data_IF_573570590060
#
_entry.id   IF_573570590060
#
_cell.length_a   1.000
_cell.length_b   1.000
_cell.length_c   1.000
_cell.angle_alpha   90.00
_cell.angle_beta   90.00
_cell.angle_gamma   90.00
#
_symmetry.space_group_name_H-M   'P 1'
#
loop_
_entity.id
_entity.type
_entity.pdbx_description
1 polymer ?
#
# COMPACT_ATOMS: atom_id res chain seq x y z
N UNK A 1 -2.16 -33.05 15.15
CA UNK A 1 -2.84 -32.19 16.09
C UNK A 1 -2.86 -33.14 17.29
N UNK A 2 -2.70 -32.40 18.16
CA UNK A 2 -1.79 -32.84 19.67
C UNK A 2 -3.53 -32.22 20.99
N UNK A 3 -3.99 -32.81 20.72
CA UNK A 3 -5.20 -31.70 21.68
C UNK A 3 -4.73 -31.33 23.05
N UNK A 4 -4.48 -30.53 23.72
CA UNK A 4 -4.24 -30.38 25.47
C UNK A 4 -5.59 -29.82 26.08
N UNK A 5 -6.49 -29.12 25.52
CA UNK A 5 -7.91 -29.43 26.29
C UNK A 5 -8.42 -28.45 25.30
N UNK A 6 -10.00 -28.09 25.75
CA UNK A 6 -10.81 -27.42 24.64
C UNK A 6 -10.90 -26.35 24.26
N UNK A 7 -9.54 -25.64 24.61
CA UNK A 7 -9.46 -23.84 24.22
C UNK A 7 -7.76 -24.13 24.03
N UNK A 8 -6.75 -25.07 23.41
CA UNK A 8 -5.36 -25.14 23.27
C UNK A 8 -5.46 -26.39 22.81
N UNK A 9 -4.62 -25.90 21.52
CA UNK A 9 -4.03 -27.61 20.67
C UNK A 9 -2.45 -27.15 20.27
N UNK A 10 -1.69 -27.97 20.14
CA UNK A 10 -0.08 -27.81 19.70
C UNK A 10 -0.28 -28.41 17.86
N UNK A 11 -0.02 -27.54 17.13
CA UNK A 11 0.28 -28.23 15.97
C UNK A 11 1.69 -28.44 15.04
N UNK A 12 1.75 -29.35 14.77
CA UNK A 12 3.22 -29.89 14.14
C UNK A 12 3.16 -29.08 12.70
N UNK A 13 3.47 -28.61 11.98
CA UNK A 13 4.26 -28.34 10.62
C UNK A 13 5.49 -29.97 10.39
N UNK A 14 4.40 -30.52 9.48
CA UNK A 14 5.46 -31.63 8.79
C UNK A 14 5.86 -31.58 7.61
N UNK A 15 5.59 -31.18 6.74
CA UNK A 15 5.85 -30.68 5.69
C UNK A 15 5.97 -29.39 5.23
N UNK A 16 7.04 -28.69 4.63
CA UNK A 16 7.00 -27.38 3.76
C UNK A 16 6.05 -27.50 2.39
N UNK A 17 4.93 -27.17 1.75
CA UNK A 17 4.10 -27.38 0.81
C UNK A 17 4.71 -26.63 -0.05
N UNK A 18 4.69 -25.45 -0.05
CA UNK A 18 5.17 -24.10 -0.61
C UNK A 18 5.82 -23.19 -0.26
N UNK A 19 7.23 -22.93 -0.80
CA UNK A 19 7.71 -21.84 -1.11
C UNK A 19 7.26 -20.67 -0.43
N UNK A 20 7.70 -19.32 0.07
CA UNK A 20 7.33 -18.28 0.27
C UNK A 20 7.55 -17.59 -0.99
N UNK A 21 6.63 -16.67 -1.50
CA UNK A 21 6.57 -15.51 -2.53
C UNK A 21 6.49 -14.67 -1.65
N UNK A 22 7.51 -13.53 -2.24
CA UNK A 22 7.84 -12.49 -1.70
C UNK A 22 7.12 -11.42 -2.77
N UNK A 23 6.12 -10.82 -1.63
CA UNK A 23 5.30 -9.50 -2.60
C UNK A 23 6.52 -8.44 -3.00
N UNK A 24 6.01 -7.21 -3.94
CA UNK A 24 6.44 -6.62 -5.10
C UNK A 24 7.07 -5.48 -3.73
N UNK A 25 8.56 -5.01 -3.75
CA UNK A 25 8.73 -4.06 -3.10
C UNK A 25 8.42 -2.73 -3.36
N UNK A 26 7.03 -2.52 -2.87
CA UNK A 26 5.43 -1.53 -2.93
C UNK A 26 5.36 -1.28 -1.68
N UNK A 27 5.73 0.55 -1.13
CA UNK A 27 4.86 0.51 -0.09
C UNK A 27 3.72 1.90 -0.30
N UNK A 28 2.92 1.61 0.56
CA UNK A 28 1.93 2.77 0.39
C UNK A 28 1.84 3.92 1.56
N UNK A 29 2.11 5.27 1.62
CA UNK A 29 2.17 5.98 2.62
C UNK A 29 0.35 6.69 2.78
N UNK A 30 0.07 6.85 3.09
CA UNK A 30 -1.52 7.71 3.78
C UNK A 30 -1.70 8.33 4.51
N UNK A 31 -2.75 9.62 4.45
CA UNK A 31 -2.71 10.28 5.76
C UNK A 31 -3.90 9.15 6.71
N UNK A 32 -3.89 9.17 7.86
CA UNK A 32 -5.44 8.25 8.42
C UNK A 32 -6.34 9.34 7.98
N UNK A 33 -7.31 8.31 8.04
CA UNK A 33 -8.68 8.52 8.03
C UNK A 33 -9.65 8.50 8.82
N UNK A 34 -10.88 8.79 8.82
CA UNK A 34 -12.06 8.12 10.06
C UNK A 34 -12.04 6.32 10.00
N UNK A 35 -11.71 6.03 11.25
CA UNK A 35 -11.89 4.71 11.81
C UNK A 35 -12.52 3.86 10.55
N UNK A 36 -13.38 3.77 10.32
CA UNK A 36 -14.25 2.24 9.64
C UNK A 36 -13.56 2.53 8.12
N UNK A 37 -12.99 3.50 7.48
CA UNK A 37 -12.73 3.95 6.16
C UNK A 37 -11.31 3.51 6.64
N UNK A 38 -10.76 3.41 7.81
CA UNK A 38 -9.35 2.78 7.84
C UNK A 38 -8.87 1.89 7.70
N UNK A 39 -10.16 0.69 8.70
CA UNK A 39 -9.60 -0.72 8.99
C UNK A 39 -10.07 -1.22 7.39
N UNK A 40 -11.32 -0.40 6.52
CA UNK A 40 -11.60 -0.90 5.27
C UNK A 40 -10.09 -0.98 4.19
N UNK A 41 -9.24 0.28 4.51
CA UNK A 41 -8.43 0.51 3.89
C UNK A 41 -7.12 -0.25 4.10
N UNK A 42 -6.45 -0.56 5.43
CA UNK A 42 -5.93 -1.22 5.58
C UNK A 42 -5.85 -2.66 5.28
N UNK A 43 -6.86 -3.22 5.47
CA UNK A 43 -7.57 -4.70 4.69
C UNK A 43 -7.42 -4.91 3.38
N UNK A 44 -7.90 -3.91 2.45
CA UNK A 44 -7.44 -3.78 0.91
C UNK A 44 -5.93 -3.24 0.66
N UNK A 45 -5.15 -2.48 1.03
CA UNK A 45 -3.88 -2.81 0.89
C UNK A 45 -3.23 -3.71 0.77
N UNK A 46 -3.68 -4.69 1.78
CA UNK A 46 -2.47 -5.39 2.17
C UNK A 46 -3.05 -6.85 1.04
N UNK A 47 -4.48 -6.83 0.91
CA UNK A 47 -4.55 -7.90 -0.05
C UNK A 47 -4.04 -7.40 -1.17
N UNK A 48 -3.46 -6.04 -1.31
CA UNK A 48 -3.15 -5.88 -2.94
C UNK A 48 -1.62 -5.79 -3.14
N UNK A 49 -0.72 -6.45 -1.74
CA UNK A 49 -0.01 -7.05 -2.26
C UNK A 49 1.35 -6.06 -1.64
N UNK A 50 1.17 -4.73 -1.18
CA UNK A 50 2.17 -3.85 -0.45
C UNK A 50 3.05 -4.94 0.40
N UNK A 51 4.32 -4.20 0.52
CA UNK A 51 5.25 -4.48 1.44
C UNK A 51 5.27 -3.54 2.27
N UNK A 52 5.01 -2.46 2.75
CA UNK A 52 4.84 -1.57 3.85
C UNK A 52 3.61 -0.77 3.75
N UNK A 53 3.26 -0.69 4.91
CA UNK A 53 1.99 0.23 5.20
C UNK A 53 2.47 1.13 5.98
N UNK A 54 2.31 2.66 5.87
CA UNK A 54 3.55 3.90 6.37
C UNK A 54 2.51 5.02 6.58
N UNK A 55 1.43 4.81 7.51
CA UNK A 55 0.77 6.15 7.95
C UNK A 55 1.52 7.45 7.99
N UNK A 56 1.17 8.30 7.44
CA UNK A 56 1.87 10.01 8.01
C UNK A 56 0.76 11.19 7.99
N UNK A 57 1.66 11.77 9.17
CA UNK A 57 0.82 13.15 9.55
C UNK A 57 1.17 14.50 8.60
N UNK A 58 0.44 14.82 8.21
CA UNK A 58 0.09 15.58 7.29
C UNK A 58 -0.58 16.80 7.73
N UNK A 59 -0.79 18.11 7.03
CA UNK A 59 -1.07 19.44 7.61
C UNK A 59 -2.74 19.47 7.40
N UNK A 60 -2.97 19.09 6.90
CA UNK A 60 -4.71 19.23 6.76
C UNK A 60 -5.56 17.22 7.27
N UNK A 61 -4.58 16.61 8.04
CA UNK A 61 -4.85 15.27 8.90
C UNK A 61 -5.24 15.29 10.00
N UNK A 62 -6.69 14.94 9.90
CA UNK A 62 -7.59 15.24 11.12
C UNK A 62 -7.38 14.11 12.64
N UNK A 63 -6.42 12.90 11.91
CA UNK A 63 -5.94 11.76 13.05
C UNK A 63 -4.82 12.32 13.91
N UNK A 64 -4.98 11.71 15.11
CA UNK A 64 -3.59 12.32 16.15
C UNK A 64 -2.81 11.45 16.23
N UNK A 65 -3.17 10.20 16.41
CA UNK A 65 -2.75 8.96 16.80
C UNK A 65 -3.26 7.29 15.97
N UNK A 66 -2.42 6.54 15.72
CA UNK A 66 -2.41 5.67 15.08
C UNK A 66 -2.91 4.26 16.18
N UNK A 67 -3.54 3.05 15.85
CA UNK A 67 -3.74 2.35 16.97
C UNK A 67 -2.88 0.90 16.25
N UNK A 68 -1.79 0.78 16.39
CA UNK A 68 -1.06 -0.65 15.94
C UNK A 68 -1.48 -1.85 15.70
N UNK A 69 -2.02 -1.95 17.16
CA UNK A 69 -2.48 -3.03 17.57
C UNK A 69 -3.91 -3.53 16.76
N UNK A 70 -4.35 -2.68 16.05
CA UNK A 70 -5.56 -2.96 14.98
C UNK A 70 -5.20 -2.78 13.76
N UNK A 71 -4.33 -2.10 13.43
CA UNK A 71 -3.62 -2.40 12.20
C UNK A 71 -3.25 -4.00 11.94
N UNK A 72 -2.65 -4.47 12.84
CA UNK A 72 -1.68 -5.28 12.85
C UNK A 72 -3.34 -6.76 12.99
N UNK A 73 -3.82 -6.61 13.20
CA UNK A 73 -5.04 -7.22 13.65
C UNK A 73 -5.94 -7.66 12.24
N UNK A 74 -5.97 -6.18 11.26
CA UNK A 74 -6.14 -6.26 10.02
C UNK A 74 -5.66 -7.06 9.36
N UNK A 75 -4.17 -6.69 8.99
CA UNK A 75 -3.42 -7.10 8.01
C UNK A 75 -3.13 -8.51 8.38
N UNK A 76 -3.41 -9.40 9.51
CA UNK A 76 -3.43 -10.91 9.71
C UNK A 76 -4.55 -11.04 8.94
N UNK A 77 -5.83 -10.91 9.32
CA UNK A 77 -6.81 -10.97 9.04
C UNK A 77 -7.47 -10.97 7.51
N UNK A 78 -7.09 -9.91 6.62
CA UNK A 78 -6.87 -9.61 5.25
C UNK A 78 -5.93 -10.79 4.56
N UNK A 79 -4.44 -10.87 5.19
CA UNK A 79 -3.24 -12.01 4.81
C UNK A 79 -3.90 -13.51 4.61
N UNK A 80 -4.86 -13.66 5.81
CA UNK A 80 -5.64 -15.01 5.85
C UNK A 80 -6.62 -15.10 4.92
N UNK A 81 -7.23 -14.41 4.85
CA UNK A 81 -8.46 -14.40 3.87
C UNK A 81 -7.77 -14.79 2.39
N UNK A 82 -6.71 -13.87 1.82
CA UNK A 82 -6.29 -13.64 0.35
C UNK A 82 -5.16 -15.15 0.46
N UNK A 83 -4.85 -15.68 1.50
CA UNK A 83 -3.90 -17.02 1.12
C UNK A 83 -2.43 -16.21 1.03
N UNK A 84 -2.18 -14.79 1.89
CA UNK A 84 -0.76 -14.59 1.33
C UNK A 84 0.01 -14.77 2.75
N UNK A 85 1.53 -15.20 2.26
CA UNK A 85 2.18 -16.04 3.47
C UNK A 85 3.05 -14.93 4.09
N UNK A 86 3.07 -13.34 3.49
CA UNK A 86 3.73 -12.49 3.88
C UNK A 86 3.01 -11.29 4.71
N UNK A 87 3.62 -10.55 5.25
CA UNK A 87 2.71 -9.57 6.15
C UNK A 87 3.14 -8.24 6.03
N UNK A 88 2.58 -7.13 5.06
CA UNK A 88 3.54 -6.00 5.58
C UNK A 88 4.11 -5.04 6.68
N UNK A 89 5.45 -4.59 6.73
CA UNK A 89 5.60 -3.75 7.42
C UNK A 89 4.23 -2.65 8.01
N UNK A 90 4.87 -1.74 9.29
CA UNK A 90 3.75 -0.92 9.90
C UNK A 90 4.93 -0.23 9.87
N UNK A 91 5.06 1.42 9.19
CA UNK A 91 6.15 2.26 9.31
C UNK A 91 5.09 3.07 10.77
N UNK A 92 6.07 4.05 11.44
CA UNK A 92 5.80 5.02 12.67
C UNK A 92 4.92 6.23 11.91
N UNK A 93 3.91 6.43 12.93
CA UNK A 93 3.84 7.58 12.33
C UNK A 93 4.35 8.94 12.48
N UNK A 94 4.65 9.25 11.92
CA UNK A 94 5.24 10.52 11.50
C UNK A 94 5.08 11.63 10.93
N UNK A 95 5.74 12.89 10.80
CA UNK A 95 5.08 13.75 10.23
C UNK A 95 5.55 13.15 8.37
N UNK A 96 5.36 13.78 7.40
CA UNK A 96 5.39 13.28 5.97
C UNK A 96 6.58 14.26 5.77
N UNK A 97 6.86 15.08 6.21
CA UNK A 97 8.15 16.04 6.30
C UNK A 97 9.60 14.73 6.40
N UNK A 98 9.22 14.23 7.65
CA UNK A 98 10.42 13.58 8.42
C UNK A 98 10.46 12.14 7.30
N UNK A 99 9.55 11.84 6.97
CA UNK A 99 9.45 10.42 6.24
C UNK A 99 10.08 10.90 4.78
N UNK A 100 9.55 12.25 4.17
CA UNK A 100 10.90 12.50 3.15
C UNK A 100 11.94 12.80 3.33
N UNK A 101 12.23 13.57 4.70
CA UNK A 101 13.98 13.94 4.65
C UNK A 101 15.06 12.98 4.76
N UNK A 102 14.52 11.68 5.29
CA UNK A 102 15.63 10.06 4.83
C UNK A 102 14.66 9.26 3.93
N UNK A 103 14.35 9.64 2.92
CA UNK A 103 14.00 8.90 1.70
C UNK A 103 14.77 8.31 0.97
N UNK A 104 14.94 7.10 0.57
CA UNK A 104 15.52 6.24 0.18
C UNK A 104 15.60 6.34 -1.68
N UNK A 105 17.01 6.99 -1.78
CA UNK A 105 17.27 7.16 -2.85
C UNK A 105 16.82 6.42 -4.27
N UNK A 106 16.69 5.43 -4.25
CA UNK A 106 16.11 3.97 -5.18
C UNK A 106 14.84 4.08 -5.24
N UNK A 107 14.43 4.40 -4.43
CA UNK A 107 12.69 4.53 -4.03
C UNK A 107 11.88 5.89 -5.33
N UNK A 108 10.92 5.37 -5.91
CA UNK A 108 9.98 6.05 -6.54
C UNK A 108 9.05 6.55 -5.45
N UNK A 109 8.41 7.90 -5.27
CA UNK A 109 7.19 8.69 -4.44
C UNK A 109 5.84 8.38 -5.66
N UNK A 110 5.47 7.83 -5.71
CA UNK A 110 4.29 7.98 -7.18
C UNK A 110 3.25 9.30 -5.75
N UNK A 111 2.79 10.17 -6.13
CA UNK A 111 2.17 11.04 -5.05
C UNK A 111 0.85 11.19 -6.34
N UNK A 112 -0.17 10.51 -5.09
CA UNK A 112 -1.26 10.65 -6.43
C UNK A 112 -2.34 12.14 -5.82
N UNK A 113 -2.17 13.22 -6.13
CA UNK A 113 -3.00 14.35 -5.89
C UNK A 113 -3.95 15.27 -6.68
N UNK A 114 -4.95 14.94 -6.59
CA UNK A 114 -6.27 15.24 -7.08
C UNK A 114 -6.68 16.71 -7.74
N UNK A 115 -5.37 17.48 -7.06
CA UNK A 115 -5.56 18.96 -7.49
C UNK A 115 -5.29 19.20 -9.10
N UNK A 116 -6.48 20.01 -9.03
CA UNK A 116 -6.71 20.46 -11.02
C UNK A 116 -5.36 21.47 -10.76
N UNK A 117 -4.43 21.43 -11.45
CA UNK A 117 -3.81 22.21 -12.00
C UNK A 117 -4.25 22.73 -13.01
N UNK A 118 -3.91 24.10 -13.04
CA UNK A 118 -4.44 24.77 -14.71
C UNK A 118 -3.56 24.39 -15.96
N UNK A 119 -2.16 23.93 -15.81
CA UNK A 119 -1.47 22.92 -16.31
C UNK A 119 -1.45 21.17 -15.90
N UNK A 120 -1.94 20.36 -16.92
CA UNK A 120 -1.66 19.06 -17.04
C UNK A 120 -0.39 18.64 -16.59
N UNK A 121 -0.08 18.63 -15.67
CA UNK A 121 1.52 18.16 -15.27
C UNK A 121 1.43 16.91 -15.10
N UNK A 122 -0.18 16.54 -14.00
CA UNK A 122 0.18 15.28 -13.28
C UNK A 122 -0.42 13.96 -14.38
N UNK A 123 0.25 12.94 -15.09
CA UNK A 123 0.44 12.19 -16.28
C UNK A 123 -0.81 11.14 -15.71
N UNK A 124 -1.19 10.19 -16.17
CA UNK A 124 -1.78 8.75 -15.64
C UNK A 124 -0.84 7.54 -15.59
N UNK A 125 -1.02 7.06 -14.64
CA UNK A 125 -0.26 6.19 -13.77
C UNK A 125 0.66 5.17 -14.72
N UNK A 126 -0.24 4.88 -16.14
CA UNK A 126 0.34 4.03 -17.16
C UNK A 126 1.28 5.05 -18.56
N UNK A 127 2.00 6.02 -17.50
CA UNK A 127 2.58 6.56 -18.30
C UNK A 127 4.30 6.66 -17.76
N UNK A 128 4.17 6.13 -16.31
CA UNK A 128 5.43 5.81 -15.67
C UNK A 128 6.24 4.70 -16.46
N UNK A 129 6.86 5.42 -17.03
CA UNK A 129 8.09 4.17 -17.99
C UNK A 129 9.22 3.81 -17.50
N UNK A 130 9.43 2.22 -17.41
CA UNK A 130 10.99 2.22 -17.10
C UNK A 130 11.14 1.03 -16.36
N UNK A 131 12.11 0.37 -15.96
CA UNK A 131 13.15 -0.65 -15.04
C UNK A 131 12.79 -0.02 -13.60
N UNK A 132 12.89 1.61 -13.95
CA UNK A 132 13.04 3.02 -12.25
C UNK A 132 12.21 1.78 -10.79
N UNK A 133 10.87 1.23 -11.68
CA UNK A 133 9.50 0.84 -10.83
C UNK A 133 10.01 0.09 -9.93
N UNK A 134 10.79 -1.00 -9.96
CA UNK A 134 11.18 -1.87 -8.71
C UNK A 134 10.85 -1.48 -7.61
N UNK A 135 11.43 -0.72 -7.02
CA UNK A 135 10.98 -0.15 -5.44
C UNK A 135 10.46 0.96 -5.98
N UNK A 136 9.05 0.79 -5.30
CA UNK A 136 8.09 2.31 -5.55
C UNK A 136 7.14 2.41 -3.82
N UNK A 137 7.20 3.65 -3.82
CA UNK A 137 5.95 3.85 -2.80
C UNK A 137 4.56 4.59 -3.36
N UNK A 138 3.35 4.17 -3.05
CA UNK A 138 2.04 5.53 -3.69
C UNK A 138 2.12 6.51 -2.14
N UNK A 139 1.54 7.44 -2.41
CA UNK A 139 1.64 8.12 -1.59
C UNK A 139 0.09 8.98 -1.87
N UNK A 140 -0.73 9.17 -0.76
CA UNK A 140 -2.68 9.26 -0.65
C UNK A 140 -2.74 10.04 0.38
N UNK A 141 -2.85 11.41 -0.14
CA UNK A 141 -3.44 12.27 0.64
C UNK A 141 -4.89 12.09 1.23
N UNK A 142 -5.02 13.17 2.49
CA UNK A 142 -6.24 13.40 2.66
C UNK A 142 -7.31 13.94 2.10
N UNK A 143 -8.51 14.25 2.53
CA UNK A 143 -9.74 13.80 1.94
C UNK A 143 -9.42 15.87 1.89
N UNK A 144 -9.13 16.68 2.67
CA UNK A 144 -8.35 17.96 2.13
C UNK A 144 -7.62 18.21 1.10
N UNK A 145 -6.48 17.08 1.04
CA UNK A 145 -5.39 17.32 0.14
C UNK A 145 -4.25 17.69 0.80
N UNK A 146 -2.98 17.60 0.13
CA UNK A 146 -2.09 19.00 0.82
C UNK A 146 -2.00 20.37 0.41
N UNK A 147 -1.69 20.43 1.78
CA UNK A 147 -1.26 22.09 1.86
C UNK A 147 -0.01 22.41 0.75
N UNK A 148 -0.63 23.42 0.24
CA UNK A 148 0.36 24.42 -0.67
C UNK A 148 1.75 24.34 -0.72
N UNK A 149 1.84 24.17 1.25
CA UNK A 149 3.48 23.87 1.56
C UNK A 149 4.15 22.54 0.71
N UNK A 150 3.10 21.50 1.45
CA UNK A 150 3.34 20.25 1.19
C UNK A 150 3.35 20.07 0.16
N UNK A 151 2.98 20.26 -1.09
CA UNK A 151 2.78 20.31 -2.28
C UNK A 151 3.80 20.72 -3.06
N UNK A 152 4.59 21.94 -2.93
CA UNK A 152 5.73 22.79 -3.31
C UNK A 152 7.21 21.68 -3.05
N UNK A 153 7.32 21.36 -1.55
CA UNK A 153 7.81 20.53 -1.13
C UNK A 153 8.17 18.62 -2.12
N UNK A 154 6.78 18.65 -2.09
CA UNK A 154 6.84 17.37 -2.68
C UNK A 154 7.00 17.62 -3.86
N UNK A 155 7.00 18.54 -4.87
CA UNK A 155 7.39 18.66 -6.21
C UNK A 155 9.16 18.79 -6.50
N UNK A 156 9.64 19.30 -5.13
CA UNK A 156 10.82 19.76 -5.43
C UNK A 156 11.88 18.32 -5.17
N UNK A 157 11.59 17.34 -5.31
CA UNK A 157 12.15 15.80 -4.70
C UNK A 157 11.88 15.30 -5.89
N UNK A 158 13.19 15.10 -6.42
CA UNK A 158 13.47 14.53 -7.61
C UNK A 158 13.20 12.58 -7.68
N UNK A 159 12.63 12.38 -6.47
CA UNK A 159 12.07 10.52 -6.61
C UNK A 159 10.65 10.99 -6.44
N UNK A 160 9.96 12.15 -6.82
CA UNK A 160 8.75 12.12 -6.88
C UNK A 160 7.86 11.91 -8.25
N UNK A 161 7.57 11.51 -8.11
CA UNK A 161 6.12 11.57 -9.60
C UNK A 161 4.86 11.52 -9.24
N UNK A 162 4.45 12.75 -10.22
CA UNK A 162 3.12 13.18 -9.90
C UNK A 162 2.23 12.39 -10.87
N UNK A 163 1.18 11.63 -10.36
CA UNK A 163 -0.02 10.61 -11.25
C UNK A 163 -1.49 11.45 -10.90
N UNK A 164 -2.52 10.99 -11.98
CA UNK A 164 -3.95 11.52 -11.83
C UNK A 164 -4.49 10.40 -11.76
N UNK A 165 -5.44 10.53 -11.14
CA UNK A 165 -6.05 9.07 -11.32
C UNK A 165 -7.48 8.79 -12.13
N UNK A 166 -7.49 10.20 -12.39
CA UNK A 166 -8.30 10.14 -13.47
C UNK A 166 -9.23 11.29 -13.02
N UNK A 167 -10.55 12.17 -13.82
CA UNK A 167 -10.76 13.49 -13.97
C UNK A 167 -12.40 13.58 -12.71
N UNK A 168 -12.26 12.32 -11.70
CA UNK A 168 -13.15 12.50 -10.66
C UNK A 168 -12.24 12.62 -9.35
N UNK A 169 -12.93 13.22 -8.55
CA UNK A 169 -12.51 13.31 -7.22
C UNK A 169 -12.77 12.32 -6.14
N UNK A 170 -11.76 10.86 -5.91
CA UNK A 170 -11.78 9.89 -5.53
C UNK A 170 -11.69 10.11 -3.97
N UNK A 171 -12.21 9.55 -2.65
CA UNK A 171 -12.04 9.39 -1.66
C UNK A 171 -10.30 8.56 -1.40
N UNK A 172 -10.10 8.80 -0.43
CA UNK A 172 -8.52 8.44 0.19
C UNK A 172 -8.29 6.56 0.08
N UNK A 173 -9.37 6.32 0.35
CA UNK A 173 -9.75 4.47 0.33
C UNK A 173 -9.91 4.17 -1.02
N UNK A 174 -10.44 4.72 -1.78
CA UNK A 174 -10.97 4.58 -3.15
C UNK A 174 -9.37 4.59 -4.09
N UNK A 175 -9.06 6.21 -3.76
CA UNK A 175 -7.85 6.16 -4.30
C UNK A 175 -6.27 5.47 -4.40
N UNK A 176 -6.33 4.46 -2.88
CA UNK A 176 -5.46 3.75 -2.69
C UNK A 176 -5.59 2.51 -3.61
N UNK A 177 -7.36 2.06 -3.08
CA UNK A 177 -7.43 0.28 -4.61
C UNK A 177 -7.00 1.05 -5.69
N UNK A 178 -7.56 1.81 -6.21
CA UNK A 178 -7.14 2.27 -7.43
C UNK A 178 -5.92 2.65 -7.78
N UNK A 179 -5.16 3.44 -7.25
CA UNK A 179 -3.80 3.63 -7.56
C UNK A 179 -2.81 1.81 -7.38
N UNK A 180 -3.18 1.54 -6.02
CA UNK A 180 -2.36 0.09 -6.47
C UNK A 180 -2.61 -1.09 -7.62
N UNK A 181 -3.75 -0.87 -7.65
CA UNK A 181 -4.42 -1.82 -8.66
C UNK A 181 -3.72 -1.47 -10.05
N UNK A 182 -3.30 -0.13 -10.38
CA UNK A 182 -3.27 0.39 -11.71
C UNK A 182 -1.68 -0.17 -11.35
N UNK A 183 -1.31 0.24 -10.36
CA UNK A 183 0.47 -0.29 -9.93
C UNK A 183 0.90 -1.36 -10.41
N UNK A 184 -0.15 -2.93 -9.70
CA UNK A 184 -0.34 -4.65 -9.74
C UNK A 184 0.14 -4.62 -11.08
N UNK A 185 -1.15 -3.94 -11.83
CA UNK A 185 -1.48 -4.39 -13.19
C UNK A 185 -0.07 -4.10 -14.24
N UNK A 186 0.89 -2.71 -14.23
CA UNK A 186 1.80 -2.80 -14.84
C UNK A 186 3.15 -2.89 -14.61
N UNK A 187 3.64 -2.93 -13.31
CA UNK A 187 4.88 -2.67 -12.85
C UNK A 187 4.69 -3.63 -11.38
N UNK A 188 3.49 -4.77 -10.98
CA UNK A 188 3.38 -5.36 -9.69
C UNK A 188 3.93 -6.75 -10.21
N UNK A 189 2.88 -7.58 -9.65
CA UNK A 189 3.31 -8.95 -9.15
C UNK A 189 2.34 -9.98 -10.28
N UNK A 190 1.04 -9.38 -10.69
CA UNK A 190 -0.33 -9.69 -11.46
C UNK A 190 0.30 -10.48 -12.80
N UNK A 191 1.03 -10.18 -13.25
CA UNK A 191 1.50 -11.19 -14.62
C UNK A 191 2.43 -12.49 -14.14
N UNK A 192 3.01 -12.30 -12.33
CA UNK A 192 3.63 -13.49 -12.39
C UNK A 192 3.42 -14.74 -11.71
N UNK A 193 2.06 -15.04 -12.23
CA UNK A 193 1.67 -16.24 -11.84
C UNK A 193 2.56 -17.37 -11.62
N UNK A 194 2.91 -17.88 -10.42
CA UNK A 194 3.77 -19.18 -10.71
C UNK A 194 3.19 -20.39 -11.39
N UNK A 195 4.12 -20.95 -12.14
CA UNK A 195 3.54 -22.08 -12.84
C UNK A 195 2.51 -23.43 -12.16
N UNK A 196 2.88 -23.09 -10.95
CA UNK A 196 2.57 -24.37 -10.10
C UNK A 196 1.11 -23.85 -9.12
N UNK A 197 0.47 -22.77 -9.78
CA UNK A 197 -0.83 -22.52 -9.39
C UNK A 197 -1.63 -23.22 -10.30
N UNK A 198 -1.73 -22.95 -11.52
CA UNK A 198 -2.18 -23.73 -12.67
C UNK A 198 -2.74 -25.08 -12.26
N UNK A 199 -1.87 -25.71 -11.35
CA UNK A 199 -2.15 -27.15 -11.31
C UNK A 199 -3.24 -27.36 -10.41
N UNK A 200 -3.37 -26.52 -9.59
CA UNK A 200 -4.81 -26.57 -8.64
C UNK A 200 -6.37 -25.96 -9.21
N UNK A 201 -6.44 -25.39 -9.83
CA UNK A 201 -7.56 -24.78 -10.76
C UNK A 201 -8.13 -26.03 -12.06
N UNK A 202 -7.15 -26.87 -12.02
CA UNK A 202 -7.65 -28.46 -12.67
C UNK A 202 -8.63 -29.44 -12.30
N UNK A 203 -8.51 -29.17 -11.05
CA UNK A 203 -9.34 -30.27 -9.67
C UNK A 203 -10.06 -29.87 -8.94
N UNK A 204 -10.56 -28.84 -9.26
CA UNK A 204 -11.78 -28.12 -8.80
C UNK A 204 -12.86 -27.94 -9.07
#
# INVERSE_FOLDING_TARGET
VEAFNKRCFSVYCKQKILSQITSPDLWILFVPIKRIRMDFMVQKVTELGVSKIWPVQSEFGQVKQVKYDKFRAYIIEAAEQTERLDLPEIGDFVKLQTVLESWPSDRTLIVCDETKTEKNEARPMTVLSGSKLRKAAILIGPEGGFSKKERKQLKSFPFTEHISLGPRILRSDTAAIAALSIFQANYGDWYSFPSSANAKLENR
#
